data_IF_970096190773
#
_entry.id   IF_970096190773
#
_cell.length_a   1.000
_cell.length_b   1.000
_cell.length_c   1.000
_cell.angle_alpha   90.00
_cell.angle_beta   90.00
_cell.angle_gamma   90.00
#
_symmetry.space_group_name_H-M   'P 1'
#
loop_
_entity.id
_entity.type
_entity.pdbx_description
1 polymer ?
#
# COMPACT_ATOMS: atom_id res chain seq x y z
N UNK A 1 -6.03 15.46 8.60
CA UNK A 1 -6.88 16.52 7.85
C UNK A 1 -5.79 17.85 7.58
N UNK A 2 -5.80 17.66 5.96
CA UNK A 2 -5.00 18.29 4.87
C UNK A 2 -5.04 20.06 5.28
N UNK A 3 -3.48 20.43 6.14
CA UNK A 3 -3.56 21.73 7.02
C UNK A 3 -2.78 22.89 5.89
N UNK A 4 -2.73 22.10 4.60
CA UNK A 4 -2.07 23.16 3.48
C UNK A 4 -3.56 23.37 2.99
N UNK A 5 -3.51 24.98 2.34
CA UNK A 5 -4.81 25.66 1.75
C UNK A 5 -4.66 25.57 -0.04
N UNK A 6 -4.03 24.62 -0.28
CA UNK A 6 -3.61 24.10 -2.14
C UNK A 6 -4.59 23.86 -2.75
N UNK A 7 -5.88 23.12 -1.61
CA UNK A 7 -6.69 22.56 -2.41
C UNK A 7 -8.03 22.56 -1.57
N UNK A 8 -9.14 22.22 -2.85
CA UNK A 8 -10.52 22.29 -1.80
C UNK A 8 -10.85 21.22 -1.26
N UNK A 9 -11.90 20.96 -0.12
CA UNK A 9 -11.82 19.63 0.50
C UNK A 9 -12.62 18.90 -0.68
N UNK A 10 -13.09 18.98 -1.36
CA UNK A 10 -13.77 18.19 -2.51
C UNK A 10 -12.64 17.69 -3.48
N UNK A 11 -11.21 18.90 -3.38
CA UNK A 11 -10.04 18.02 -4.25
C UNK A 11 -9.76 17.14 -3.52
N UNK A 12 -9.12 17.83 -1.88
CA UNK A 12 -8.79 16.04 -1.39
C UNK A 12 -9.26 15.24 -1.34
N UNK A 13 -11.02 15.17 -0.95
CA UNK A 13 -11.84 13.63 -0.81
C UNK A 13 -11.94 12.86 -2.59
N UNK A 14 -11.61 13.82 -3.54
CA UNK A 14 -11.43 12.78 -4.91
C UNK A 14 -9.80 12.58 -4.62
N UNK A 15 -9.08 13.36 -4.17
CA UNK A 15 -7.46 12.99 -4.15
C UNK A 15 -7.40 11.37 -3.64
N UNK A 16 -7.95 11.69 -2.45
CA UNK A 16 -7.59 10.66 -1.12
C UNK A 16 -8.87 8.99 -1.55
N UNK A 17 -9.85 9.28 -2.40
CA UNK A 17 -11.06 8.51 -2.87
C UNK A 17 -10.40 7.96 -4.41
N UNK A 18 -9.68 8.21 -5.14
CA UNK A 18 -8.71 7.84 -5.71
C UNK A 18 -7.73 7.06 -5.18
N UNK A 19 -6.85 7.59 -4.23
CA UNK A 19 -5.96 7.32 -3.25
C UNK A 19 -6.00 5.42 -3.05
N UNK A 20 -7.25 5.67 -2.14
CA UNK A 20 -7.39 4.49 -1.42
C UNK A 20 -8.59 3.45 -1.95
N UNK A 21 -8.74 3.76 -3.53
CA UNK A 21 -9.41 2.31 -4.18
C UNK A 21 -9.21 1.19 -3.96
N UNK A 22 -9.72 0.36 -3.78
CA UNK A 22 -9.49 -1.10 -4.59
C UNK A 22 -10.30 -2.05 -3.88
N UNK A 23 -10.27 -2.85 -4.72
CA UNK A 23 -11.64 -4.22 -3.95
C UNK A 23 -11.01 -5.16 -3.78
N UNK A 24 -9.51 -5.11 -2.84
CA UNK A 24 -9.29 -5.87 -1.67
C UNK A 24 -9.47 -5.44 -0.49
N UNK A 25 -10.35 -6.29 0.03
CA UNK A 25 -10.89 -5.89 1.25
C UNK A 25 -10.07 -5.97 2.40
N UNK A 26 -9.11 -7.10 2.53
CA UNK A 26 -8.70 -7.31 3.69
C UNK A 26 -7.12 -7.92 2.60
N UNK A 27 -5.80 -7.51 3.49
CA UNK A 27 -4.77 -8.67 3.74
C UNK A 27 -4.61 -9.18 5.19
N UNK A 28 -4.17 -10.40 4.81
CA UNK A 28 -3.23 -11.18 6.08
C UNK A 28 -1.51 -11.38 5.83
N UNK A 29 -0.68 -11.44 6.92
CA UNK A 29 0.88 -10.81 6.38
C UNK A 29 1.30 -12.05 7.26
N UNK A 30 2.21 -13.47 6.98
CA UNK A 30 2.33 -14.07 8.26
C UNK A 30 3.41 -14.85 7.08
N UNK A 31 4.72 -14.05 7.60
CA UNK A 31 6.00 -14.70 7.77
C UNK A 31 6.28 -13.92 6.27
N UNK A 32 6.58 -14.86 5.22
CA UNK A 32 6.80 -14.82 3.48
C UNK A 32 4.98 -14.86 2.68
N UNK A 33 4.20 -15.41 3.54
CA UNK A 33 2.82 -15.92 2.91
C UNK A 33 1.72 -14.92 3.19
N UNK A 34 1.34 -14.16 1.87
CA UNK A 34 0.11 -13.29 2.07
C UNK A 34 -0.89 -13.71 1.62
N UNK A 35 -2.46 -13.71 2.26
CA UNK A 35 -3.85 -14.27 1.93
C UNK A 35 -4.33 -12.44 1.51
N UNK A 36 -4.89 -12.28 0.33
CA UNK A 36 -5.81 -11.37 -0.25
C UNK A 36 -7.25 -11.82 -0.16
N UNK A 37 -7.71 -10.89 0.61
CA UNK A 37 -8.98 -11.32 0.58
C UNK A 37 -9.95 -10.17 -0.56
N UNK A 38 -10.74 -10.57 -1.16
CA UNK A 38 -11.26 -9.52 -2.77
C UNK A 38 -12.59 -10.37 -3.29
N UNK A 39 -13.36 -9.28 -3.18
CA UNK A 39 -14.62 -9.64 -3.32
C UNK A 39 -15.39 -11.47 -2.80
N UNK A 40 -15.61 -11.26 -1.24
CA UNK A 40 -15.79 -12.88 -0.29
C UNK A 40 -14.82 -13.88 -0.83
N UNK A 41 -13.86 -13.64 -2.09
CA UNK A 41 -12.81 -14.66 -2.43
C UNK A 41 -11.14 -14.46 -1.36
N UNK A 42 -10.76 -15.75 -1.54
CA UNK A 42 -8.99 -15.65 -0.60
C UNK A 42 -8.46 -16.29 -1.39
N UNK A 43 -6.95 -15.45 -1.53
CA UNK A 43 -6.67 -16.66 -2.51
C UNK A 43 -4.86 -16.16 -1.37
N UNK A 44 -3.77 -17.18 -1.48
CA UNK A 44 -2.72 -17.02 -0.56
C UNK A 44 -1.66 -17.12 -1.20
N UNK A 45 -0.62 -16.85 -1.43
CA UNK A 45 0.71 -16.87 -1.85
C UNK A 45 2.32 -16.66 -1.30
N UNK A 46 3.21 -17.37 -1.42
CA UNK A 46 4.41 -16.79 -0.80
C UNK A 46 5.05 -15.67 -1.59
N UNK A 47 5.49 -14.70 -1.06
CA UNK A 47 6.05 -13.95 -1.67
C UNK A 47 7.73 -13.04 -1.40
N UNK A 48 8.87 -13.42 -2.21
CA UNK A 48 9.50 -13.29 -1.80
C UNK A 48 10.57 -11.86 -2.12
N UNK A 49 10.95 -11.27 -1.28
CA UNK A 49 12.25 -10.41 -1.34
C UNK A 49 12.62 -10.01 -2.71
N UNK A 50 12.87 -8.86 -2.84
CA UNK A 50 13.27 -8.48 -3.84
C UNK A 50 14.06 -7.71 -3.81
N UNK A 51 14.11 -6.96 -2.60
CA UNK A 51 15.04 -5.42 -2.43
C UNK A 51 13.89 -4.21 -2.64
N UNK A 52 14.82 -3.15 -2.17
CA UNK A 52 14.24 -2.20 -2.04
C UNK A 52 14.43 -0.62 -3.32
N UNK A 53 13.51 0.21 -3.58
CA UNK A 53 13.67 1.70 -4.42
C UNK A 53 13.48 2.79 -3.25
N UNK A 54 14.30 3.46 -3.48
CA UNK A 54 14.07 4.54 -3.27
C UNK A 54 13.70 5.72 -4.23
N UNK A 55 12.64 6.37 -3.95
CA UNK A 55 11.87 7.25 -5.14
C UNK A 55 11.80 8.77 -4.60
N UNK A 56 12.40 9.48 -5.16
CA UNK A 56 12.45 11.05 -5.16
C UNK A 56 10.95 11.66 -5.91
N UNK A 57 10.63 12.31 -5.01
CA UNK A 57 8.93 13.13 -5.86
C UNK A 57 9.26 14.61 -6.45
N UNK A 58 9.04 14.94 -7.05
CA UNK A 58 9.05 16.74 -7.37
C UNK A 58 8.80 17.16 -6.39
N UNK A 59 8.03 17.02 -5.35
CA UNK A 59 7.99 17.96 -4.59
C UNK A 59 8.95 17.97 -3.66
N UNK A 60 9.87 17.19 -3.89
CA UNK A 60 11.22 17.23 -2.65
C UNK A 60 11.23 16.32 -1.74
N UNK A 61 10.15 15.45 -1.45
CA UNK A 61 10.66 14.32 -0.41
C UNK A 61 10.60 13.31 -1.06
N UNK A 62 11.00 12.38 0.07
CA UNK A 62 11.39 10.82 -0.32
C UNK A 62 10.79 9.64 -0.03
N UNK A 63 10.23 8.78 -1.14
CA UNK A 63 9.51 7.71 -0.38
C UNK A 63 10.71 5.82 -0.37
N UNK A 64 10.37 4.88 0.13
CA UNK A 64 10.92 3.48 -0.27
C UNK A 64 9.81 3.16 -0.48
N UNK A 65 10.17 1.79 -1.41
CA UNK A 65 9.34 0.98 -1.87
C UNK A 65 9.82 -0.22 -1.25
N UNK A 66 9.26 -0.99 -0.73
CA UNK A 66 10.16 -2.69 -0.52
C UNK A 66 9.22 -3.67 -1.64
N UNK A 67 9.82 -4.27 -2.25
CA UNK A 67 9.77 -5.25 -3.69
C UNK A 67 9.39 -6.68 -3.49
N UNK A 68 8.86 -7.39 -3.52
CA UNK A 68 8.57 -8.47 -3.29
C UNK A 68 7.55 -9.40 -4.51
N UNK A 69 8.19 -10.68 -4.99
CA UNK A 69 8.12 -11.45 -5.98
C UNK A 69 6.85 -12.43 -5.76
N UNK A 70 5.86 -12.79 -6.29
CA UNK A 70 5.28 -14.00 -5.98
C UNK A 70 6.01 -15.36 -6.29
N UNK A 71 5.91 -16.51 -5.58
CA UNK A 71 6.91 -17.83 -5.52
C UNK A 71 6.02 -18.25 -6.36
N UNK A 72 6.64 -18.76 -7.49
CA UNK A 72 5.91 -19.33 -8.60
C UNK A 72 5.03 -19.00 -9.37
N UNK A 73 3.69 -19.78 -10.10
CA UNK A 73 3.06 -19.42 -10.40
C UNK A 73 1.34 -19.75 -9.54
N UNK A 74 0.44 -18.53 -9.47
CA UNK A 74 -0.68 -18.88 -8.47
C UNK A 74 -1.85 -17.67 -9.07
N UNK A 75 -2.89 -18.49 -9.65
CA UNK A 75 -4.22 -17.73 -10.26
C UNK A 75 -4.73 -16.40 -9.69
N UNK A 76 -4.49 -15.50 -10.12
CA UNK A 76 -5.04 -14.69 -9.61
C UNK A 76 -4.10 -13.98 -7.82
N UNK A 77 -3.16 -14.34 -8.44
CA UNK A 77 -2.41 -13.05 -7.08
C UNK A 77 -1.65 -12.74 -8.06
N UNK A 78 -0.61 -11.28 -7.51
CA UNK A 78 -0.04 -10.32 -7.89
C UNK A 78 0.94 -11.06 -8.26
N UNK A 79 1.47 -10.80 -9.63
CA UNK A 79 3.25 -11.53 -9.27
C UNK A 79 4.21 -10.47 -8.76
N UNK A 80 4.17 -9.28 -8.42
CA UNK A 80 4.50 -8.52 -7.79
C UNK A 80 4.08 -7.57 -7.09
N UNK A 81 5.06 -6.83 -6.16
CA UNK A 81 4.20 -6.26 -4.82
C UNK A 81 5.20 -5.38 -3.99
N UNK A 82 4.72 -4.02 -4.29
CA UNK A 82 5.37 -3.06 -3.15
C UNK A 82 5.07 -2.72 -2.14
N UNK A 83 5.42 -2.83 -1.14
CA UNK A 83 5.39 -1.45 0.22
C UNK A 83 5.72 -0.78 0.26
N UNK A 84 5.08 0.36 1.05
CA UNK A 84 5.28 1.61 1.66
C UNK A 84 4.70 1.94 2.60
N UNK A 85 5.43 2.02 3.80
CA UNK A 85 4.87 2.80 5.30
C UNK A 85 5.05 3.43 5.74
N UNK A 86 6.32 4.05 5.31
CA UNK A 86 6.96 5.51 5.65
C UNK A 86 8.04 5.67 6.06
N UNK A 87 8.29 4.30 6.51
CA UNK A 87 9.83 3.93 7.64
C UNK A 87 10.80 3.61 5.96
N UNK A 88 11.92 3.70 6.92
CA UNK A 88 12.87 3.40 5.93
C UNK A 88 14.10 2.83 6.54
N UNK A 89 13.75 1.50 7.70
CA UNK A 89 14.34 0.91 8.27
C UNK A 89 13.00 -0.31 8.95
N UNK A 90 13.99 -1.49 9.16
CA UNK A 90 13.05 -2.87 9.74
C UNK A 90 12.34 -2.18 11.23
N UNK A 91 11.35 -2.05 10.86
CA UNK A 91 9.82 -1.61 11.99
C UNK A 91 8.83 -2.31 11.98
N UNK A 92 8.08 -2.54 12.76
CA UNK A 92 6.53 -2.35 12.51
C UNK A 92 5.65 -1.31 11.93
N UNK A 93 5.01 -1.72 10.70
CA UNK A 93 4.43 -0.94 10.48
C UNK A 93 2.66 -0.66 10.95
N UNK A 94 2.65 0.77 10.90
CA UNK A 94 1.33 1.17 12.21
C UNK A 94 0.60 1.16 10.86
N UNK A 95 0.70 1.96 9.70
CA UNK A 95 -0.15 1.28 8.54
C UNK A 95 0.69 1.30 7.46
N UNK A 96 0.09 0.65 6.17
CA UNK A 96 0.93 0.40 4.83
C UNK A 96 0.30 0.81 3.49
N UNK A 97 0.73 1.55 2.73
CA UNK A 97 0.32 1.41 1.22
C UNK A 97 0.67 0.98 0.34
N UNK A 98 0.04 -0.34 -0.10
CA UNK A 98 0.85 -1.67 -1.27
C UNK A 98 0.00 -1.30 -2.71
N UNK A 99 1.26 -1.68 -3.42
CA UNK A 99 1.22 -1.43 -4.81
C UNK A 99 1.42 -2.93 -5.42
N UNK A 100 0.57 -3.03 -6.44
CA UNK A 100 0.28 -4.56 -6.74
C UNK A 100 -0.03 -4.97 -8.07
N UNK A 101 0.34 -5.98 -9.27
CA UNK A 101 0.33 -6.05 -10.49
C UNK A 101 0.75 -7.29 -10.94
N UNK A 102 0.63 -7.34 -12.54
CA UNK A 102 1.42 -8.36 -12.93
C UNK A 102 2.01 -7.96 -13.74
N UNK A 103 2.36 -6.34 -13.54
CA UNK A 103 3.92 -5.72 -14.21
C UNK A 103 4.78 -5.59 -13.41
N UNK A 104 5.71 -5.81 -13.97
CA UNK A 104 7.61 -5.71 -13.48
C UNK A 104 7.01 -4.11 -12.95
N UNK A 105 8.08 -4.23 -11.88
CA UNK A 105 8.19 -3.43 -10.52
C UNK A 105 8.53 -2.01 -11.43
N UNK A 106 9.39 -1.61 -11.80
CA UNK A 106 9.80 -0.40 -12.84
C UNK A 106 8.51 0.41 -13.33
N UNK A 107 7.64 -0.53 -13.37
CA UNK A 107 6.05 0.27 -13.49
C UNK A 107 5.17 0.45 -12.80
N UNK A 108 5.57 -0.31 -11.60
CA UNK A 108 4.54 -0.34 -10.27
C UNK A 108 5.02 0.78 -9.35
N UNK A 109 6.26 1.03 -10.10
CA UNK A 109 7.06 2.45 -8.98
C UNK A 109 6.36 3.54 -9.72
N UNK A 110 6.38 3.91 -10.84
CA UNK A 110 5.54 4.71 -11.19
C UNK A 110 4.39 5.02 -11.21
N UNK A 111 3.22 4.68 -10.57
CA UNK A 111 2.00 4.40 -9.90
C UNK A 111 2.08 5.20 -8.87
N UNK A 112 1.89 6.49 -8.86
CA UNK A 112 1.68 7.38 -7.61
C UNK A 112 0.07 8.08 -7.14
N UNK A 113 -0.78 7.05 -8.07
CA UNK A 113 -2.41 8.01 -7.61
C UNK A 113 -3.16 7.61 -7.14
N UNK A 114 -2.78 5.43 -7.33
CA UNK A 114 -3.84 4.69 -6.52
C UNK A 114 -2.30 4.34 -5.71
N UNK A 115 -3.20 4.41 -4.17
CA UNK A 115 -2.50 3.40 -3.06
C UNK A 115 -3.00 2.72 -1.97
N UNK A 116 -3.69 2.14 -2.24
CA UNK A 116 -4.67 1.33 -1.07
C UNK A 116 -3.72 1.17 -0.32
N UNK A 117 -4.54 1.31 0.97
CA UNK A 117 -4.04 1.77 2.42
C UNK A 117 -4.69 1.01 3.38
N UNK A 118 -3.81 0.01 4.33
CA UNK A 118 -4.39 -0.78 5.47
C UNK A 118 -4.10 -0.36 6.52
N UNK A 119 -4.56 -0.80 7.42
CA UNK A 119 -4.54 -0.23 8.98
C UNK A 119 -4.79 -1.94 9.68
N UNK A 120 -4.30 -1.91 10.80
CA UNK A 120 -4.58 -3.18 11.55
C UNK A 120 -5.59 -3.29 11.87
N UNK A 121 -6.20 -4.57 11.77
CA UNK A 121 -7.98 -5.34 11.75
C UNK A 121 -8.64 -4.93 12.87
N UNK A 122 -8.04 -4.59 14.33
CA UNK A 122 -8.35 -4.31 15.33
C UNK A 122 -8.54 -2.85 15.82
N UNK A 123 -8.18 -2.07 14.84
CA UNK A 123 -8.01 -0.33 14.90
C UNK A 123 -9.72 -0.21 15.07
N UNK A 124 -10.28 -0.02 15.91
CA UNK A 124 -11.07 1.06 15.51
C UNK A 124 -11.34 2.02 14.49
N UNK A 125 -12.66 2.77 13.98
CA UNK A 125 -12.73 3.96 12.89
C UNK A 125 -11.88 5.45 13.73
N UNK A 126 -12.40 5.56 15.24
CA UNK A 126 -11.75 6.11 15.78
C UNK A 126 -9.57 6.48 15.82
N UNK A 127 -9.29 5.53 15.97
CA UNK A 127 -8.04 4.93 16.06
C UNK A 127 -7.33 5.61 14.77
N UNK A 128 -8.10 5.12 13.76
CA UNK A 128 -7.83 5.23 12.13
C UNK A 128 -7.56 6.84 12.24
N UNK A 129 -8.94 7.51 12.28
CA UNK A 129 -9.07 8.80 12.17
C UNK A 129 -7.62 9.36 13.04
N UNK A 130 -7.62 9.28 14.56
CA UNK A 130 -6.28 9.38 14.93
C UNK A 130 -5.59 9.92 14.69
N UNK A 131 -4.68 8.39 13.97
CA UNK A 131 -3.62 7.75 13.02
C UNK A 131 -3.26 8.78 12.22
N UNK A 132 -4.43 9.17 11.16
CA UNK A 132 -4.56 9.94 9.69
C UNK A 132 -4.26 11.38 10.26
N UNK A 133 -4.71 11.64 11.46
CA UNK A 133 -4.38 12.87 12.10
C UNK A 133 -2.93 13.02 12.66
N UNK A 134 -2.06 12.24 12.55
CA UNK A 134 -1.07 12.60 13.09
C UNK A 134 0.19 12.48 12.20
N UNK A 135 -0.48 12.27 10.89
CA UNK A 135 0.78 12.33 9.83
C UNK A 135 -0.02 13.66 8.75
#
# INVERSE_FOLDING_TARGET
METNKDKTFEEYKEYYKVGYKTDVERIIIKGNTLTFYKNGERKTGEYKYHGYEVLNYEAGNRGVRYLFDLVGDANGLPKHIQFSDHSIYPTKAEHFHIYFGDSEHDTLLKELDNWPTYYPSHSSGKEITDEMLAH
#
